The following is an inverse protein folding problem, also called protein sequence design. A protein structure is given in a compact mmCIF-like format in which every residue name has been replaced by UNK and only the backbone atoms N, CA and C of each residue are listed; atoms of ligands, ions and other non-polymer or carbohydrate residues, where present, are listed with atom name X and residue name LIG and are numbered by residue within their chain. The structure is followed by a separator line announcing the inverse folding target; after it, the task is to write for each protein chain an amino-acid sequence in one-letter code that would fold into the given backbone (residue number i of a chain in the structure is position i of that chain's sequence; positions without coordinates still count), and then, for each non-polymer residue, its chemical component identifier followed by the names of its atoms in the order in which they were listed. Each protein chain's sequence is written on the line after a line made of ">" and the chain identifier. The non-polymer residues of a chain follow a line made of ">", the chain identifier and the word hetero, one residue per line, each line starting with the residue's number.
data_IF_670106173601
#
_entry.id   IF_670106173601
#
_cell.length_a   1.000
_cell.length_b   1.000
_cell.length_c   1.000
_cell.angle_alpha   90.00
_cell.angle_beta   90.00
_cell.angle_gamma   90.00
#
_symmetry.space_group_name_H-M   'P 1'
#
loop_
_entity.id
_entity.type
_entity.pdbx_description
1 polymer ?
#
# COMPACT_ATOMS: atom_id res chain seq x y z
N UNK A 1 -11.16 14.56 -22.04
CA UNK A 1 -11.63 13.16 -22.18
C UNK A 1 -10.58 12.63 -21.40
N UNK A 2 -11.01 12.12 -20.05
CA UNK A 2 -10.25 11.75 -19.01
C UNK A 2 -9.34 10.58 -19.32
N UNK A 3 -8.10 10.74 -19.38
CA UNK A 3 -6.86 9.41 -19.42
C UNK A 3 -7.02 9.08 -17.86
N UNK A 4 -8.08 7.84 -17.02
CA UNK A 4 -7.92 7.21 -16.01
C UNK A 4 -6.78 6.11 -15.84
N UNK A 5 -5.69 6.63 -15.38
CA UNK A 5 -4.43 6.17 -15.28
C UNK A 5 -4.81 5.85 -13.70
N UNK A 6 -5.50 4.35 -13.82
CA UNK A 6 -5.55 3.63 -12.34
C UNK A 6 -4.53 3.17 -11.87
N UNK A 7 -4.33 3.70 -11.07
CA UNK A 7 -3.14 2.90 -10.07
C UNK A 7 -1.94 2.22 -10.74
N UNK A 8 -0.69 2.16 -10.90
CA UNK A 8 0.43 2.00 -10.85
C UNK A 8 0.37 0.13 -10.67
N UNK A 9 -0.60 -0.29 -9.89
CA UNK A 9 -0.88 -1.44 -9.20
C UNK A 9 -1.40 -2.11 -10.88
N UNK A 10 -0.64 -2.91 -11.28
CA UNK A 10 -1.15 -3.71 -12.56
C UNK A 10 -1.20 -5.26 -11.82
N UNK A 11 -1.15 -5.72 -10.94
CA UNK A 11 -1.83 -6.77 -10.18
C UNK A 11 -1.86 -7.25 -8.79
N UNK A 12 -3.05 -7.46 -8.69
CA UNK A 12 -3.98 -7.84 -7.62
C UNK A 12 -2.71 -8.90 -6.97
N UNK A 13 -2.99 -10.05 -7.65
CA UNK A 13 -2.16 -11.18 -7.36
C UNK A 13 -0.90 -11.11 -6.43
N UNK A 14 0.14 -9.92 -7.03
CA UNK A 14 1.36 -9.29 -6.29
C UNK A 14 0.54 -8.56 -4.76
N UNK A 15 -0.27 -8.09 -4.62
CA UNK A 15 -0.35 -7.18 -3.54
C UNK A 15 -1.24 -8.66 -2.21
N UNK A 16 -1.83 -9.93 -2.94
CA UNK A 16 -2.09 -11.17 -2.16
C UNK A 16 -0.96 -11.82 -2.02
N UNK A 17 -0.31 -11.73 -2.47
CA UNK A 17 1.04 -12.53 -2.35
C UNK A 17 2.13 -11.90 -1.59
N UNK A 18 1.78 -10.96 -1.23
CA UNK A 18 2.87 -9.93 -0.06
C UNK A 18 1.99 -9.46 0.88
N UNK A 19 1.31 -10.23 1.51
CA UNK A 19 0.44 -9.94 2.64
C UNK A 19 1.73 -10.52 3.67
N UNK A 20 2.79 -11.25 3.80
CA UNK A 20 3.73 -11.45 4.65
C UNK A 20 4.86 -10.44 3.63
N UNK A 21 5.76 -10.57 4.01
CA UNK A 21 7.35 -10.09 3.32
C UNK A 21 7.92 -11.56 2.80
N UNK A 22 8.15 -11.64 1.46
CA UNK A 22 8.21 -12.49 0.98
C UNK A 22 9.88 -12.75 0.66
N UNK A 23 10.34 -11.36 0.25
CA UNK A 23 11.46 -11.25 -0.40
C UNK A 23 12.30 -9.96 0.05
N UNK A 24 11.30 -8.72 0.50
CA UNK A 24 12.33 -7.74 1.05
C UNK A 24 10.59 -6.79 1.97
N UNK A 25 10.97 -6.71 3.23
CA UNK A 25 10.29 -6.03 3.64
C UNK A 25 9.95 -4.17 3.62
N UNK A 26 8.87 -4.01 2.73
CA UNK A 26 8.50 -2.71 2.05
C UNK A 26 8.27 -1.15 2.93
N UNK A 27 7.80 -1.34 4.18
CA UNK A 27 7.05 -0.21 5.28
C UNK A 27 7.72 -0.70 6.08
N UNK A 28 7.46 0.17 7.55
CA UNK A 28 7.42 -0.05 9.06
C UNK A 28 6.08 -0.64 9.35
N UNK A 29 6.24 -1.53 9.91
CA UNK A 29 5.29 -2.64 10.08
C UNK A 29 4.36 -3.80 9.18
N UNK A 30 5.40 -4.11 7.79
CA UNK A 30 4.81 -4.98 7.38
C UNK A 30 5.33 -6.31 7.71
N UNK A 31 4.18 -7.20 8.06
CA UNK A 31 4.16 -8.26 8.38
C UNK A 31 5.15 -9.11 7.92
N UNK A 32 5.98 -10.17 8.61
CA UNK A 32 7.10 -10.99 8.26
C UNK A 32 6.79 -12.27 8.72
N UNK A 33 5.90 -12.46 9.77
CA UNK A 33 5.73 -14.17 9.82
C UNK A 33 4.30 -13.85 10.70
N UNK A 34 3.61 -15.11 10.55
CA UNK A 34 2.17 -15.28 10.96
C UNK A 34 2.49 -16.82 12.03
N UNK A 35 1.92 -16.34 12.98
CA UNK A 35 2.04 -18.17 13.78
C UNK A 35 0.83 -18.06 14.42
N UNK A 36 -0.11 -19.52 14.31
CA UNK A 36 -1.11 -20.39 14.40
C UNK A 36 -0.93 -21.01 15.96
N UNK A 37 -1.78 -21.38 16.43
CA UNK A 37 -1.78 -22.12 17.74
C UNK A 37 -2.94 -22.16 18.48
N UNK A 38 -2.93 -23.13 19.74
CA UNK A 38 -4.03 -23.79 19.86
C UNK A 38 -4.68 -22.57 21.41
N UNK A 39 -3.33 -21.59 21.41
CA UNK A 39 -4.38 -20.68 22.75
C UNK A 39 -3.51 -19.12 21.90
N UNK A 40 -4.08 -17.87 22.45
CA UNK A 40 -3.68 -16.87 21.55
C UNK A 40 -2.41 -16.68 23.03
N UNK A 41 -2.50 -16.96 24.18
CA UNK A 41 -1.10 -16.85 24.60
C UNK A 41 0.57 -18.21 24.05
N UNK A 42 -0.25 -18.94 23.76
CA UNK A 42 1.01 -19.99 23.07
C UNK A 42 1.58 -19.19 21.41
N UNK A 43 0.69 -18.60 20.84
CA UNK A 43 0.87 -17.89 19.77
C UNK A 43 1.79 -16.52 19.81
N UNK A 44 1.16 -15.60 21.09
CA UNK A 44 2.54 -14.44 21.53
C UNK A 44 3.22 -14.73 21.97
N UNK A 45 3.96 -16.10 22.57
CA UNK A 45 5.21 -16.30 23.32
C UNK A 45 5.88 -16.71 21.75
N UNK A 46 5.60 -17.62 20.69
CA UNK A 46 5.87 -17.97 19.62
C UNK A 46 6.55 -17.00 18.82
N UNK A 47 5.96 -15.46 18.63
CA UNK A 47 6.01 -14.96 18.03
C UNK A 47 7.07 -13.90 18.42
N UNK A 48 6.96 -13.99 19.59
CA UNK A 48 8.53 -13.32 20.58
C UNK A 48 9.48 -14.28 20.29
N UNK A 49 9.50 -15.36 19.72
CA UNK A 49 10.93 -16.18 19.96
C UNK A 49 11.26 -16.38 18.35
N UNK A 50 10.75 -15.58 17.48
CA UNK A 50 10.81 -14.97 16.36
C UNK A 50 12.18 -14.02 16.14
N UNK A 51 13.94 -14.94 16.07
CA UNK A 51 14.39 -13.68 15.35
C UNK A 51 14.18 -14.02 13.52
N UNK A 52 14.68 -12.31 13.53
CA UNK A 52 14.64 -11.56 12.21
C UNK A 52 15.80 -10.84 11.88
N UNK A 53 16.90 -11.58 10.95
CA UNK A 53 18.32 -10.59 10.37
C UNK A 53 17.40 -10.03 9.38
N UNK A 54 18.14 -8.79 9.18
CA UNK A 54 17.97 -7.90 8.36
C UNK A 54 19.18 -7.60 7.04
N UNK A 55 19.02 -7.74 6.15
CA UNK A 55 20.16 -6.84 5.57
C UNK A 55 19.30 -5.83 4.73
N UNK A 56 19.82 -4.59 4.85
CA UNK A 56 19.27 -3.48 5.32
C UNK A 56 19.84 -2.69 3.70
N UNK A 57 18.13 -2.42 2.88
CA UNK A 57 18.57 -1.99 1.56
C UNK A 57 18.44 0.06 1.70
N UNK A 58 19.42 0.69 0.36
CA UNK A 58 18.91 2.03 0.81
C UNK A 58 17.33 2.10 0.43
N UNK A 59 16.64 2.74 1.09
CA UNK A 59 15.25 3.60 1.24
C UNK A 59 15.17 4.63 0.59
N UNK A 60 14.13 5.35 0.40
CA UNK A 60 13.29 6.35 0.42
C UNK A 60 11.96 6.70 1.72
N UNK A 61 12.01 6.99 2.56
CA UNK A 61 10.47 7.19 3.60
C UNK A 61 10.23 8.60 3.09
N UNK A 62 10.36 9.69 2.74
CA UNK A 62 10.20 10.92 2.59
C UNK A 62 9.63 10.98 1.19
N UNK A 63 8.40 11.97 0.72
CA UNK A 63 7.84 12.08 -0.50
C UNK A 63 8.98 12.69 -1.22
N UNK A 64 8.97 14.03 -1.02
CA UNK A 64 10.52 14.23 -2.06
C UNK A 64 11.84 13.56 -2.21
N UNK A 65 12.22 12.67 -1.37
CA UNK A 65 13.88 11.99 -1.66
C UNK A 65 13.00 10.76 -2.52
N UNK A 66 12.03 10.46 -2.10
CA UNK A 66 11.34 9.27 -2.85
C UNK A 66 10.89 9.40 -4.57
N UNK A 67 11.00 10.56 -4.81
CA UNK A 67 10.54 10.84 -6.35
C UNK A 67 11.57 11.71 -6.80
N UNK A 68 13.19 11.68 -6.28
CA UNK A 68 14.49 12.23 -7.10
C UNK A 68 14.78 11.04 -8.14
N UNK A 69 15.56 11.79 -9.10
CA UNK A 69 15.85 10.57 -10.24
C UNK A 69 16.81 9.46 -10.08
N UNK A 70 17.16 10.06 -8.66
CA UNK A 70 18.73 8.60 -8.33
C UNK A 70 17.73 7.82 -7.21
N UNK A 71 16.51 8.05 -6.58
CA UNK A 71 15.80 7.87 -5.25
C UNK A 71 16.16 5.98 -5.75
N UNK A 72 16.23 5.12 -4.11
CA UNK A 72 16.32 4.11 -4.83
C UNK A 72 14.82 3.64 -5.23
N UNK A 73 14.40 2.22 -6.00
CA UNK A 73 13.15 1.87 -6.62
C UNK A 73 12.89 0.98 -5.27
N UNK A 74 11.77 1.08 -4.94
CA UNK A 74 11.11 0.07 -3.42
C UNK A 74 10.59 -0.91 -4.16
N UNK A 75 10.07 -0.61 -5.10
CA UNK A 75 8.76 -1.48 -5.90
C UNK A 75 9.31 -2.00 -7.40
N UNK A 76 9.59 -3.12 -7.40
CA UNK A 76 10.06 -3.39 -8.78
C UNK A 76 9.12 -2.97 -9.72
N UNK A 77 7.62 -4.02 -9.48
CA UNK A 77 6.00 -3.80 -10.26
C UNK A 77 5.69 -2.52 -10.50
N UNK A 78 6.08 -1.68 -9.69
CA UNK A 78 5.04 -0.54 -10.51
C UNK A 78 6.58 0.36 -11.77
N UNK A 79 5.43 0.70 -12.32
CA UNK A 79 6.05 1.19 -13.40
C UNK A 79 5.69 2.55 -13.69
N UNK A 80 5.95 3.69 -14.33
CA UNK A 80 5.30 5.33 -14.72
C UNK A 80 6.34 5.26 -16.51
N UNK A 81 5.47 5.31 -17.30
CA UNK A 81 5.71 5.79 -18.46
C UNK A 81 7.01 4.29 -18.86
N UNK A 82 6.23 3.24 -18.30
CA UNK A 82 7.51 1.66 -18.87
C UNK A 82 8.26 1.39 -18.10
N UNK A 83 8.68 2.36 -17.28
CA UNK A 83 10.05 2.31 -16.62
C UNK A 83 9.42 2.04 -15.04
N UNK A 84 10.39 1.27 -14.28
CA UNK A 84 10.37 1.14 -12.42
C UNK A 84 10.50 2.76 -12.31
N UNK A 85 9.31 2.94 -11.02
CA UNK A 85 9.07 3.90 -10.52
C UNK A 85 8.72 4.21 -9.16
N UNK A 86 8.85 4.77 -7.90
CA UNK A 86 8.46 4.96 -7.20
C UNK A 86 6.53 5.90 -6.79
N UNK A 87 7.00 6.62 -8.08
CA UNK A 87 5.16 7.17 -8.52
C UNK A 87 4.50 6.17 -8.96
N UNK A 88 3.14 5.69 -8.12
CA UNK A 88 2.17 4.51 -8.32
C UNK A 88 1.27 5.38 -9.00
N UNK A 89 0.72 6.31 -10.05
CA UNK A 89 -0.12 6.73 -10.51
C UNK A 89 -0.08 9.01 -10.26
N UNK A 90 -0.38 9.35 -11.32
CA UNK A 90 -0.60 10.74 -11.55
C UNK A 90 -1.95 10.89 -12.05
N UNK A 91 -2.34 11.79 -11.70
CA UNK A 91 -3.86 12.25 -11.85
C UNK A 91 -3.45 13.98 -12.60
N UNK A 92 -4.03 14.55 -13.61
CA UNK A 92 -3.81 15.53 -14.30
C UNK A 92 -5.14 16.27 -14.68
N UNK A 93 -5.36 16.98 -14.61
CA UNK A 93 -6.98 17.75 -14.63
C UNK A 93 -6.39 19.16 -15.32
N UNK A 94 -6.91 19.70 -16.40
CA UNK A 94 -6.66 20.89 -17.19
C UNK A 94 -7.99 21.43 -17.66
N UNK A 95 -8.23 22.91 -17.04
CA UNK A 95 -9.21 23.52 -17.80
C UNK A 95 -8.45 24.75 -18.24
N UNK A 96 -9.54 25.22 -19.45
CA UNK A 96 -9.09 26.94 -19.99
C UNK A 96 -7.41 26.97 -20.30
N UNK A 97 -6.98 28.11 -20.12
CA UNK A 97 -5.45 28.48 -20.21
C UNK A 97 -4.74 28.97 -18.74
N UNK A 98 -3.93 28.06 -18.63
CA UNK A 98 -3.22 28.69 -17.54
C UNK A 98 -2.23 30.17 -17.81
N UNK A 99 -1.83 29.82 -18.74
CA UNK A 99 -0.43 30.71 -19.42
C UNK A 99 -1.10 31.81 -19.46
N UNK A 100 -2.15 32.25 -19.97
CA UNK A 100 -3.21 33.38 -19.95
C UNK A 100 -3.69 34.05 -18.66
N UNK A 101 -4.63 32.95 -18.18
CA UNK A 101 -4.52 33.30 -16.64
C UNK A 101 -3.94 33.83 -15.70
N UNK A 102 -2.19 33.64 -15.86
CA UNK A 102 -1.63 33.68 -15.09
C UNK A 102 -0.54 35.44 -15.94
N UNK A 103 -0.80 35.86 -17.22
CA UNK A 103 -0.49 36.94 -17.67
C UNK A 103 -1.48 38.12 -17.45
N UNK A 104 -2.78 37.68 -17.12
CA UNK A 104 -4.00 38.51 -16.98
C UNK A 104 -4.47 38.91 -15.70
N UNK A 105 -3.67 38.29 -15.04
CA UNK A 105 -3.91 38.03 -12.89
C UNK A 105 -3.12 39.67 -12.72
N UNK A 106 -3.71 40.08 -11.89
CA UNK A 106 -3.00 41.38 -10.92
C UNK A 106 -2.63 41.14 -9.72
N UNK A 107 -2.94 39.99 -9.32
CA UNK A 107 -2.21 39.59 -8.78
C UNK A 107 -1.93 37.82 -8.52
N UNK A 108 -0.63 37.32 -8.20
CA UNK A 108 -0.13 36.37 -8.08
C UNK A 108 0.20 35.53 -6.77
N UNK A 109 -0.06 34.89 -6.23
CA UNK A 109 0.39 33.76 -4.80
C UNK A 109 0.45 32.65 -5.24
N UNK A 110 1.81 32.09 -4.35
CA UNK A 110 2.25 31.67 -4.95
C UNK A 110 2.86 30.87 -3.67
N UNK A 111 2.12 29.62 -2.91
CA UNK A 111 2.91 29.21 -1.37
C UNK A 111 2.87 27.23 -1.91
N UNK A 112 3.64 26.57 -0.58
CA UNK A 112 3.78 25.16 -0.25
C UNK A 112 3.09 25.02 1.02
N UNK A 113 2.05 24.13 0.95
CA UNK A 113 1.55 23.91 2.07
C UNK A 113 1.36 21.76 2.11
N UNK A 114 1.89 21.77 3.63
CA UNK A 114 2.20 20.26 3.88
C UNK A 114 1.46 20.05 5.13
N UNK A 115 0.81 18.65 4.98
CA UNK A 115 0.23 18.28 6.16
C UNK A 115 1.09 17.00 6.71
N UNK A 116 0.76 16.40 8.00
CA UNK A 116 1.23 15.45 8.31
C UNK A 116 0.60 14.07 7.96
N UNK A 117 1.42 13.25 8.00
CA UNK A 117 0.42 11.83 7.53
C UNK A 117 0.24 11.41 9.07
N UNK A 118 -1.00 10.90 8.63
CA UNK A 118 -1.62 10.58 10.53
C UNK A 118 -2.15 9.51 10.28
N UNK A 119 -2.92 8.14 11.30
CA UNK A 119 -3.65 7.46 11.07
C UNK A 119 -5.10 7.75 11.57
N UNK A 120 -6.10 7.17 10.72
CA UNK A 120 -7.50 8.02 10.58
C UNK A 120 -8.00 8.37 11.98
N UNK A 121 -7.53 7.16 12.84
CA UNK A 121 -7.97 6.51 14.17
C UNK A 121 -9.85 6.17 14.15
N UNK A 122 -9.79 5.11 13.17
CA UNK A 122 -10.91 4.30 13.13
C UNK A 122 -11.20 3.38 15.02
N UNK A 123 -12.55 3.80 15.24
CA UNK A 123 -12.74 2.79 16.50
C UNK A 123 -12.79 1.11 16.15
N UNK A 124 -13.22 0.95 15.10
CA UNK A 124 -13.08 -0.74 15.25
C UNK A 124 -12.07 -1.23 14.58
N UNK A 125 -11.71 -1.98 15.33
CA UNK A 125 -10.33 -2.71 15.36
C UNK A 125 -10.56 -3.92 13.93
N UNK A 126 -9.25 -4.09 13.28
CA UNK A 126 -8.89 -5.55 12.42
C UNK A 126 -9.09 -6.71 13.05
N UNK A 127 -9.95 -7.30 12.72
CA UNK A 127 -10.67 -8.73 12.89
C UNK A 127 -11.40 -9.50 12.10
N UNK A 128 -10.69 -10.80 11.84
CA UNK A 128 -11.53 -11.60 11.10
C UNK A 128 -11.77 -12.79 11.87
N UNK A 129 -13.04 -13.75 11.33
CA UNK A 129 -12.97 -14.91 11.82
C UNK A 129 -13.05 -15.69 10.73
N UNK A 130 -12.63 -17.10 10.53
CA UNK A 130 -12.54 -18.02 9.47
C UNK A 130 -13.20 -19.09 9.89
N UNK A 131 -14.28 -19.62 9.17
CA UNK A 131 -14.76 -21.13 9.15
C UNK A 131 -14.70 -22.18 7.98
N UNK A 132 -14.43 -23.24 8.24
CA UNK A 132 -14.21 -24.01 7.24
C UNK A 132 -14.65 -25.21 6.98
N UNK A 133 -15.98 -25.29 6.45
CA UNK A 133 -16.96 -26.32 6.72
C UNK A 133 -16.02 -28.18 5.95
N UNK A 134 -17.08 -28.76 6.23
CA UNK A 134 -16.75 -30.31 5.86
C UNK A 134 -16.47 -30.34 4.41
N UNK A 135 -17.41 -29.64 3.51
CA UNK A 135 -17.20 -29.67 2.41
C UNK A 135 -16.35 -28.66 1.66
N UNK A 136 -15.35 -28.35 2.02
CA UNK A 136 -14.02 -27.38 1.79
C UNK A 136 -14.63 -25.88 1.66
N UNK A 137 -16.33 -25.83 1.89
CA UNK A 137 -16.11 -24.06 1.47
C UNK A 137 -15.62 -23.52 2.83
N UNK A 138 -14.73 -22.68 2.90
CA UNK A 138 -14.52 -21.27 3.57
C UNK A 138 -15.56 -19.78 3.51
N UNK A 139 -15.55 -19.67 4.75
CA UNK A 139 -16.59 -18.48 5.12
C UNK A 139 -15.80 -17.97 6.08
N UNK A 140 -15.12 -16.44 5.58
CA UNK A 140 -14.78 -15.17 6.33
C UNK A 140 -15.58 -14.10 6.91
N UNK A 141 -15.92 -13.94 7.99
CA UNK A 141 -16.14 -12.91 8.46
C UNK A 141 -15.27 -11.46 8.81
N UNK A 142 -15.05 -10.20 8.71
CA UNK A 142 -13.44 -9.33 8.57
C UNK A 142 -14.70 -8.36 8.34
N UNK A 143 -14.24 -7.43 9.31
CA UNK A 143 -14.29 -5.71 9.64
C UNK A 143 -13.31 -5.10 8.17
N UNK A 144 -14.27 -5.04 7.11
CA UNK A 144 -14.30 -4.24 5.72
C UNK A 144 -14.78 -3.51 5.23
N UNK A 145 -15.04 -2.49 4.14
CA UNK A 145 -15.52 -1.76 3.72
C UNK A 145 -15.72 -2.38 1.96
N UNK A 146 -15.28 -3.51 1.73
CA UNK A 146 -14.81 -3.81 0.46
C UNK A 146 -15.20 -5.56 0.55
N UNK A 147 -15.89 -6.05 0.73
CA UNK A 147 -16.34 -7.85 0.78
C UNK A 147 -15.77 -8.45 -0.38
N UNK A 148 -16.67 -8.07 -1.53
CA UNK A 148 -15.69 -8.72 -2.95
C UNK A 148 -14.19 -8.23 -3.08
N UNK A 149 -13.62 -7.37 -2.98
CA UNK A 149 -12.09 -7.14 -2.74
C UNK A 149 -11.41 -8.51 -2.10
N UNK A 150 -12.10 -8.14 -0.86
CA UNK A 150 -11.44 -9.36 0.16
C UNK A 150 -11.60 -10.76 -0.30
N UNK A 151 -12.53 -11.40 -0.68
CA UNK A 151 -12.80 -12.49 -1.38
C UNK A 151 -11.95 -12.74 -2.63
N UNK A 152 -11.81 -11.66 -3.39
CA UNK A 152 -10.93 -11.95 -4.40
C UNK A 152 -9.43 -11.94 -4.07
N UNK A 153 -9.20 -11.24 -3.26
CA UNK A 153 -7.50 -11.40 -2.96
C UNK A 153 -7.14 -12.59 -2.42
N UNK A 154 -8.31 -12.83 -1.21
CA UNK A 154 -8.28 -14.37 -0.25
C UNK A 154 -8.29 -15.45 -2.02
N UNK A 155 -8.55 -15.43 -2.62
CA UNK A 155 -8.72 -16.53 -3.53
C UNK A 155 -7.13 -16.40 -4.28
N UNK A 156 -6.03 -15.58 -3.98
CA UNK A 156 -4.85 -15.86 -4.86
C UNK A 156 -3.58 -16.03 -4.16
N UNK A 157 -4.16 -16.13 -2.58
CA UNK A 157 -3.17 -16.78 -1.69
C UNK A 157 -3.53 -18.07 -1.59
#
# INVERSE_FOLDING_TARGET
>A
MYKRQILGIQDIRWMARNVLAKEKVLFHGHPIAAVAARTEEIAERACELIEVDYDVHPWAIEIDDAIKPDAPILHDFIKFDGKPSNIAGTLEHKKGNIEEGFKDADIIIEKEFETAAVHQGYLETHACLVSVSPDDRTTIWSSSQGQFMVRAMTSFI
#
